data_IF_491045873731
#
_entry.id   IF_491045873731
#
_cell.length_a   1.000
_cell.length_b   1.000
_cell.length_c   1.000
_cell.angle_alpha   90.00
_cell.angle_beta   90.00
_cell.angle_gamma   90.00
#
_symmetry.space_group_name_H-M   'P 1'
#
loop_
_entity.id
_entity.type
_entity.pdbx_description
1 polymer ?
#
# COMPACT_ATOMS: atom_id res chain seq x y z
N UNK A 1 -1.55 17.94 22.50
CA UNK A 1 -0.58 18.71 21.80
C UNK A 1 -1.20 19.21 20.67
N UNK A 2 -2.01 19.74 20.17
CA UNK A 2 -2.26 20.54 18.78
C UNK A 2 -0.59 21.53 17.86
N UNK A 3 -0.41 21.10 17.11
CA UNK A 3 0.41 21.52 16.03
C UNK A 3 -0.02 22.61 15.50
N UNK A 4 0.41 23.92 16.25
CA UNK A 4 0.33 25.17 15.17
C UNK A 4 0.99 24.98 13.92
N UNK A 5 0.78 24.25 13.06
CA UNK A 5 1.61 24.25 11.79
C UNK A 5 0.72 24.41 10.56
N UNK A 6 0.64 25.49 9.89
CA UNK A 6 -0.05 25.61 8.67
C UNK A 6 0.55 24.78 7.80
N UNK A 7 -0.27 23.40 6.91
CA UNK A 7 0.54 22.73 5.86
C UNK A 7 0.05 23.43 4.42
N UNK A 8 0.87 23.48 3.96
CA UNK A 8 0.78 24.11 2.06
C UNK A 8 1.35 22.95 1.15
N UNK A 9 0.58 22.81 0.28
CA UNK A 9 0.87 22.26 -1.06
C UNK A 9 1.27 23.08 -1.99
N UNK A 10 2.11 22.75 -2.91
CA UNK A 10 2.29 23.72 -3.93
C UNK A 10 2.93 23.06 -4.88
N UNK A 11 2.42 22.84 -6.29
CA UNK A 11 2.67 22.08 -7.35
C UNK A 11 3.38 23.05 -7.99
N UNK A 12 4.48 23.34 -8.74
CA UNK A 12 4.87 24.49 -9.76
C UNK A 12 4.92 24.49 -10.95
N UNK A 13 4.26 23.25 -11.52
CA UNK A 13 3.05 23.01 -12.70
C UNK A 13 1.85 22.72 -12.56
N UNK A 14 1.18 22.89 -11.76
CA UNK A 14 -0.21 23.51 -11.71
C UNK A 14 -0.71 24.11 -11.21
N UNK A 15 -0.08 24.83 -9.78
CA UNK A 15 -0.55 25.88 -8.94
C UNK A 15 0.28 27.37 -8.74
N UNK A 16 -0.53 28.10 -9.16
CA UNK A 16 0.33 29.83 -9.42
C UNK A 16 0.76 30.45 -7.99
N UNK A 17 0.09 29.67 -6.88
CA UNK A 17 1.04 30.17 -5.32
C UNK A 17 0.52 29.00 -4.49
N UNK A 18 1.30 29.06 -3.10
CA UNK A 18 1.08 27.58 -2.45
C UNK A 18 -0.45 27.73 -2.34
N UNK A 19 -1.34 26.79 -1.59
CA UNK A 19 -2.60 26.35 -1.27
C UNK A 19 -2.49 25.80 -0.13
N UNK A 20 -3.11 25.95 1.10
CA UNK A 20 -3.17 25.71 2.46
C UNK A 20 -4.07 24.07 2.31
N UNK A 21 -3.69 23.48 3.21
CA UNK A 21 -4.65 21.89 3.55
C UNK A 21 -4.32 21.42 4.63
N UNK A 22 -5.33 20.66 4.99
CA UNK A 22 -5.40 20.61 6.30
C UNK A 22 -4.29 19.52 6.73
N UNK A 23 -3.89 18.76 7.87
CA UNK A 23 -3.07 17.67 8.58
C UNK A 23 -3.09 16.62 8.05
N UNK A 24 -4.16 16.44 7.85
CA UNK A 24 -5.11 15.15 7.63
C UNK A 24 -4.54 15.16 5.79
N UNK A 25 -4.95 16.00 5.07
CA UNK A 25 -4.56 15.75 3.88
C UNK A 25 -2.75 15.90 3.73
N UNK A 26 -1.86 16.67 4.37
CA UNK A 26 -0.84 16.17 4.40
C UNK A 26 -0.35 15.13 4.66
N UNK A 27 -0.46 14.38 5.73
CA UNK A 27 -0.20 13.04 6.24
C UNK A 27 -1.11 12.38 5.35
N UNK A 28 -1.76 12.25 4.23
CA UNK A 28 -2.51 11.26 2.85
C UNK A 28 -1.42 11.46 2.18
N UNK A 29 -0.90 12.93 1.70
CA UNK A 29 -0.06 13.04 0.88
C UNK A 29 1.55 11.91 0.85
N UNK A 30 2.00 12.34 2.14
CA UNK A 30 3.14 11.79 2.22
C UNK A 30 3.07 10.56 2.56
N UNK A 31 1.72 9.63 2.86
CA UNK A 31 1.68 8.18 2.95
C UNK A 31 1.64 7.72 1.21
N UNK A 32 1.31 8.46 0.45
CA UNK A 32 1.14 8.60 -1.02
C UNK A 32 2.10 8.58 -1.30
N UNK A 33 3.13 9.38 -1.25
CA UNK A 33 4.77 9.37 -1.84
C UNK A 33 5.33 7.89 -0.57
N UNK A 34 4.88 7.55 0.33
CA UNK A 34 5.60 6.21 0.48
C UNK A 34 5.05 5.12 -0.49
N UNK A 35 4.05 5.18 -0.37
CA UNK A 35 3.28 4.04 -1.48
C UNK A 35 4.01 4.03 -3.35
N UNK A 36 3.66 5.27 -3.55
CA UNK A 36 4.37 5.52 -5.23
C UNK A 36 5.61 5.86 -5.32
N UNK A 37 5.97 6.36 -3.94
CA UNK A 37 7.54 6.71 -4.08
C UNK A 37 7.57 7.75 -4.78
N UNK A 38 9.00 8.46 -4.46
CA UNK A 38 9.50 9.84 -5.10
C UNK A 38 10.37 10.07 -5.99
N UNK A 39 10.08 10.57 -7.19
CA UNK A 39 10.65 10.42 -8.42
C UNK A 39 11.98 11.55 -8.33
N UNK A 40 11.97 12.81 -7.67
CA UNK A 40 12.50 13.47 -7.71
C UNK A 40 14.12 13.30 -6.41
N UNK A 41 13.47 12.46 -5.25
CA UNK A 41 14.27 12.33 -4.67
C UNK A 41 14.87 10.72 -4.64
N UNK A 42 14.50 10.24 -5.59
CA UNK A 42 15.29 8.73 -5.75
C UNK A 42 14.49 7.99 -5.27
N UNK A 43 13.62 8.09 -4.87
CA UNK A 43 13.19 6.74 -3.64
C UNK A 43 11.85 5.62 -4.54
N UNK A 44 12.29 4.57 -4.51
CA UNK A 44 11.35 3.77 -5.43
C UNK A 44 10.14 3.14 -4.03
N UNK A 45 8.58 3.52 -5.09
CA UNK A 45 7.70 3.24 -3.96
C UNK A 45 7.32 1.81 -3.83
N UNK A 46 6.26 0.90 -3.14
CA UNK A 46 6.07 -0.07 -3.46
C UNK A 46 5.73 -0.97 -4.17
N UNK A 47 6.07 -1.93 -4.88
CA UNK A 47 6.65 -2.29 -6.06
C UNK A 47 4.90 -3.00 -6.13
N UNK A 48 4.50 -3.12 -7.27
CA UNK A 48 3.09 -3.53 -7.52
C UNK A 48 1.54 -2.39 -6.97
N UNK A 49 2.17 -1.31 -6.53
CA UNK A 49 1.28 -0.53 -5.99
C UNK A 49 1.16 0.75 -6.65
N UNK A 50 0.46 1.48 -7.72
CA UNK A 50 0.15 2.54 -7.83
C UNK A 50 -0.97 2.97 -7.85
N UNK A 51 -0.97 4.84 -8.26
CA UNK A 51 -1.74 5.19 -7.74
C UNK A 51 -3.24 5.28 -7.72
N UNK A 52 -3.39 4.46 -8.27
CA UNK A 52 -5.24 4.16 -8.06
C UNK A 52 -5.56 3.38 -7.04
N UNK A 53 -4.83 2.04 -6.54
CA UNK A 53 -5.09 1.43 -5.49
C UNK A 53 -4.28 2.36 -4.02
N UNK A 54 -3.22 3.53 -4.59
CA UNK A 54 -2.98 4.23 -2.82
C UNK A 54 -4.13 5.02 -2.92
N UNK A 55 -4.75 5.10 -4.16
CA UNK A 55 -6.79 6.52 -3.61
C UNK A 55 -7.15 5.76 -3.14
N UNK A 56 -7.44 4.63 -3.79
CA UNK A 56 -8.57 3.56 -3.17
C UNK A 56 -7.86 3.00 -1.30
N UNK A 57 -6.75 3.04 -1.36
CA UNK A 57 -6.67 1.81 0.49
C UNK A 57 -6.18 3.27 1.36
N UNK A 58 -5.81 4.62 0.95
CA UNK A 58 -6.02 5.53 1.71
C UNK A 58 -7.27 6.19 1.73
N UNK A 59 -7.81 6.47 1.08
CA UNK A 59 -9.02 7.34 0.64
C UNK A 59 -10.25 6.54 1.79
N UNK A 60 -10.62 5.08 1.56
CA UNK A 60 -11.59 4.11 1.72
C UNK A 60 -11.24 3.48 3.12
N UNK A 61 -9.22 3.88 3.59
CA UNK A 61 -8.89 3.83 4.79
C UNK A 61 -9.61 1.77 5.25
N UNK A 62 -8.33 1.29 3.73
CA UNK A 62 -8.03 -0.49 3.48
C UNK A 62 -6.87 -0.59 4.09
N UNK A 63 -6.56 -1.60 4.46
CA UNK A 63 -5.36 -2.02 4.49
C UNK A 63 -5.53 -3.81 3.83
N UNK A 64 -4.58 -4.25 3.79
CA UNK A 64 -4.52 -5.92 3.35
C UNK A 64 -4.07 -6.65 4.20
N UNK A 65 -5.05 -8.03 4.35
CA UNK A 65 -5.02 -9.05 5.47
C UNK A 65 -4.89 -10.27 4.77
N UNK A 66 -3.99 -11.25 5.50
CA UNK A 66 -3.87 -12.86 4.97
C UNK A 66 -4.86 -13.51 5.54
N UNK A 67 -5.65 -14.01 4.73
CA UNK A 67 -6.52 -15.06 5.35
C UNK A 67 -6.20 -16.51 4.50
N UNK A 68 -6.14 -17.75 5.32
CA UNK A 68 -6.53 -18.72 4.53
C UNK A 68 -7.51 -19.02 3.82
N UNK A 69 -7.85 -19.15 2.72
CA UNK A 69 -8.76 -20.00 1.31
C UNK A 69 -8.55 -21.52 1.45
N UNK A 70 -9.34 -22.42 2.31
CA UNK A 70 -9.20 -23.57 1.86
C UNK A 70 -10.34 -24.12 0.42
N UNK A 71 -9.49 -24.28 -0.69
CA UNK A 71 -10.39 -25.35 -1.57
C UNK A 71 -11.48 -26.22 -1.35
N UNK A 72 -13.14 -25.93 -1.32
CA UNK A 72 -13.83 -26.43 -0.64
C UNK A 72 -14.46 -27.74 -2.08
N UNK A 73 -13.57 -27.71 -3.33
CA UNK A 73 -13.96 -28.48 -4.40
C UNK A 73 -13.25 -28.22 -5.22
N UNK A 74 -13.11 -29.21 -5.98
CA UNK A 74 -12.39 -28.98 -7.50
C UNK A 74 -10.84 -30.20 -6.92
N UNK A 75 -10.13 -30.07 -8.01
CA UNK A 75 -8.96 -31.11 -8.05
C UNK A 75 -7.70 -30.64 -7.19
N UNK A 76 -8.01 -29.76 -6.37
CA UNK A 76 -7.20 -29.10 -5.24
C UNK A 76 -8.14 -28.50 -4.59
N UNK A 77 -8.79 -29.88 -4.04
CA UNK A 77 -9.69 -29.39 -2.52
C UNK A 77 -9.08 -30.59 -1.35
N UNK A 78 -9.13 -29.72 -0.32
CA UNK A 78 -8.06 -29.80 0.53
C UNK A 78 -7.08 -28.79 0.68
N UNK A 79 -6.24 -28.60 0.13
CA UNK A 79 -5.35 -27.66 -0.15
C UNK A 79 -5.57 -26.48 0.48
N UNK A 80 -4.77 -25.26 1.15
CA UNK A 80 -5.15 -24.02 1.82
C UNK A 80 -4.28 -23.44 0.57
N UNK A 81 -4.54 -22.11 0.83
CA UNK A 81 -3.72 -21.11 0.15
C UNK A 81 -3.86 -19.63 1.11
N UNK A 82 -2.86 -19.29 1.51
CA UNK A 82 -3.11 -17.70 1.38
C UNK A 82 -3.90 -16.74 0.56
N UNK A 83 -4.50 -15.79 0.69
CA UNK A 83 -5.13 -14.84 -0.37
C UNK A 83 -5.19 -13.27 0.63
N UNK A 84 -5.21 -12.55 -0.16
CA UNK A 84 -4.85 -11.21 0.61
C UNK A 84 -6.55 -10.55 0.77
N UNK A 85 -7.13 -10.45 1.57
CA UNK A 85 -8.75 -9.32 1.46
C UNK A 85 -8.45 -7.89 1.91
N UNK A 86 -8.80 -6.98 1.65
CA UNK A 86 -8.79 -5.42 2.20
C UNK A 86 -9.61 -5.62 3.28
N UNK A 87 -9.43 -4.71 4.24
CA UNK A 87 -9.92 -4.73 5.80
C UNK A 87 -9.56 -3.67 5.83
N UNK A 88 -11.43 -2.60 6.39
CA UNK A 88 -10.75 -1.79 7.29
C UNK A 88 -9.78 -1.25 8.40
N UNK A 89 -8.80 -0.19 8.18
CA UNK A 89 -8.17 0.22 8.99
C UNK A 89 -8.07 1.46 9.60
N UNK A 90 -7.60 1.62 11.21
CA UNK A 90 -7.98 2.92 11.70
C UNK A 90 -6.18 3.63 11.35
N UNK A 91 -5.47 3.09 11.12
CA UNK A 91 -4.02 3.34 11.17
C UNK A 91 -3.95 3.59 9.15
N UNK A 92 -3.06 4.94 8.80
CA UNK A 92 -2.75 5.18 7.52
C UNK A 92 -1.64 4.54 7.56
N UNK A 93 -0.72 4.18 8.47
CA UNK A 93 0.46 3.48 8.79
C UNK A 93 0.12 2.26 8.39
N UNK A 94 -0.53 1.61 8.65
CA UNK A 94 -0.81 -0.15 9.02
C UNK A 94 -1.33 -0.10 7.82
N UNK A 95 -1.85 0.68 7.06
CA UNK A 95 -2.41 0.63 5.21
C UNK A 95 -0.96 0.17 4.65
N UNK A 96 0.34 1.26 5.00
CA UNK A 96 1.18 1.69 4.27
C UNK A 96 1.88 -0.14 4.56
N UNK A 97 2.47 -0.97 5.80
CA UNK A 97 2.76 -1.78 6.59
C UNK A 97 2.34 -2.64 6.01
N UNK A 98 0.59 -3.00 5.52
CA UNK A 98 0.14 -4.07 4.98
C UNK A 98 0.72 -4.58 3.17
N UNK A 99 0.73 -3.02 2.63
CA UNK A 99 0.94 -3.16 1.46
C UNK A 99 2.27 -4.16 0.91
N UNK A 100 3.54 -3.47 2.02
CA UNK A 100 5.03 -4.15 2.10
C UNK A 100 5.37 -5.51 2.66
N UNK A 101 4.52 -5.88 3.48
CA UNK A 101 3.87 -7.26 4.42
C UNK A 101 3.74 -7.96 2.74
N UNK A 102 2.47 -7.98 2.27
CA UNK A 102 2.03 -8.24 0.97
C UNK A 102 3.22 -8.79 0.01
N UNK A 103 3.93 -8.09 -0.41
CA UNK A 103 5.23 -7.93 -1.55
C UNK A 103 5.92 -9.06 -1.05
N UNK A 104 6.67 -8.62 0.66
CA UNK A 104 7.40 -9.38 0.58
C UNK A 104 6.89 -10.76 0.76
N UNK A 105 5.77 -11.52 0.91
CA UNK A 105 5.32 -12.78 1.02
C UNK A 105 5.41 -13.40 -0.16
N UNK A 106 4.90 -12.25 -1.11
CA UNK A 106 4.73 -12.56 -2.66
C UNK A 106 6.03 -12.87 -3.39
N UNK A 107 7.14 -12.29 -3.03
CA UNK A 107 8.48 -12.54 -3.42
C UNK A 107 8.95 -13.77 -2.71
N UNK A 108 8.73 -14.12 -1.56
CA UNK A 108 8.67 -15.02 -0.85
C UNK A 108 8.15 -16.26 -1.56
N UNK A 109 6.72 -16.39 -1.84
CA UNK A 109 5.95 -17.09 -2.71
C UNK A 109 6.88 -17.54 -4.13
N UNK A 110 7.43 -16.80 -4.78
CA UNK A 110 7.86 -16.74 -6.33
C UNK A 110 9.62 -16.94 -6.06
N UNK A 111 9.98 -16.84 -5.34
CA UNK A 111 11.46 -17.51 -4.86
C UNK A 111 11.32 -19.07 -4.63
N UNK A 112 10.05 -19.39 -3.74
CA UNK A 112 9.87 -21.08 -3.51
C UNK A 112 9.80 -21.90 -4.58
N UNK A 113 8.71 -21.23 -5.28
CA UNK A 113 8.53 -21.87 -6.50
C UNK A 113 9.39 -22.32 -7.68
N UNK A 114 10.20 -21.56 -7.77
CA UNK A 114 11.63 -21.37 -8.68
C UNK A 114 12.69 -22.32 -8.39
N UNK A 115 13.19 -22.53 -6.83
CA UNK A 115 13.73 -23.38 -6.13
C UNK A 115 13.19 -24.92 -6.51
N UNK A 116 11.73 -25.21 -6.59
CA UNK A 116 11.00 -26.35 -6.47
C UNK A 116 10.87 -27.24 -8.11
N UNK A 117 11.46 -26.33 -9.30
CA UNK A 117 11.55 -26.23 -10.47
C UNK A 117 12.97 -26.81 -10.83
N UNK A 118 13.64 -26.54 -10.18
CA UNK A 118 15.05 -26.67 -10.65
C UNK A 118 16.10 -27.89 -10.08
N UNK A 119 14.93 -28.71 -9.74
CA UNK A 119 15.36 -30.33 -9.02
C UNK A 119 14.71 -31.48 -10.01
#
# INVERSE_FOLDING_TARGET
MQTKGNSYLFNPAKDLEPRFISKSEADCFFMKQVLTGDVADGYPGCPNVGDSLVEELLSDRFKFEPYEQTFKSGPRKGTSEIRWQKVPSSSMWDIVVSCYEKMVYLKALQFSRLVVLVY
#
